data_IF_477073150078
#
_entry.id   IF_477073150078
#
_cell.length_a   1.000
_cell.length_b   1.000
_cell.length_c   1.000
_cell.angle_alpha   90.00
_cell.angle_beta   90.00
_cell.angle_gamma   90.00
#
_symmetry.space_group_name_H-M   'P 1'
#
loop_
_entity.id
_entity.type
_entity.pdbx_description
1 polymer ?
#
# COMPACT_ATOMS: atom_id res chain seq x y z
N UNK A 1 -2.34 12.87 0.46
CA UNK A 1 -1.72 12.45 1.53
C UNK A 1 -1.77 14.36 1.90
N UNK A 2 -1.13 15.48 1.46
CA UNK A 2 -1.24 16.43 1.93
C UNK A 2 -2.29 17.24 1.97
N UNK A 3 -3.09 17.23 1.10
CA UNK A 3 -4.51 18.02 0.97
C UNK A 3 -5.41 17.19 1.65
N UNK A 4 -5.31 16.32 2.71
CA UNK A 4 -6.41 15.75 3.60
C UNK A 4 -5.36 15.91 5.35
N UNK A 5 -4.59 17.12 4.93
CA UNK A 5 -4.10 17.22 6.66
C UNK A 5 -3.03 16.74 6.56
N UNK A 6 -2.76 15.43 6.28
CA UNK A 6 -1.21 14.68 6.98
C UNK A 6 0.07 15.34 6.62
N UNK A 7 1.03 15.12 7.35
CA UNK A 7 2.35 15.77 7.64
C UNK A 7 3.38 15.09 6.78
N UNK A 8 3.99 15.26 6.40
CA UNK A 8 5.06 14.09 5.95
C UNK A 8 6.22 14.07 7.26
N UNK A 9 7.09 12.90 7.43
CA UNK A 9 7.24 12.55 7.66
C UNK A 9 9.07 11.42 7.47
N UNK A 10 10.02 11.45 7.70
CA UNK A 10 10.79 10.17 7.73
C UNK A 10 11.28 9.95 8.55
N UNK A 11 11.03 8.47 8.91
CA UNK A 11 11.26 7.67 10.14
C UNK A 11 12.56 6.59 10.11
N UNK A 12 13.33 6.52 11.05
CA UNK A 12 14.05 5.54 10.82
C UNK A 12 14.06 4.04 10.27
N UNK A 13 14.45 3.67 9.54
CA UNK A 13 14.59 2.45 8.79
C UNK A 13 14.89 0.95 9.59
N UNK A 14 15.96 1.38 10.25
CA UNK A 14 16.75 0.10 11.71
C UNK A 14 16.01 0.66 12.94
N UNK A 15 15.41 -0.40 13.10
CA UNK A 15 14.72 0.10 14.67
C UNK A 15 15.56 -0.73 15.87
N UNK A 16 15.13 -0.15 17.15
CA UNK A 16 15.50 -0.83 18.56
C UNK A 16 14.36 -2.16 18.75
N UNK A 17 15.28 -3.18 18.78
CA UNK A 17 14.15 -4.43 19.56
C UNK A 17 13.25 -4.05 20.67
N UNK A 18 13.59 -3.08 21.27
CA UNK A 18 13.03 -2.64 22.99
C UNK A 18 11.78 -2.31 22.30
N UNK A 19 11.58 -1.10 21.14
CA UNK A 19 9.91 -1.02 20.69
C UNK A 19 9.32 -2.09 20.29
N UNK A 20 9.58 -3.01 19.60
CA UNK A 20 8.92 -4.19 18.93
C UNK A 20 8.39 -5.19 20.49
N UNK A 21 9.35 -4.94 21.48
CA UNK A 21 9.20 -5.82 22.75
C UNK A 21 7.99 -5.11 23.59
N UNK A 22 7.80 -3.97 23.75
CA UNK A 22 6.87 -3.30 24.39
C UNK A 22 5.41 -3.52 23.44
N UNK A 23 4.98 -4.01 22.69
CA UNK A 23 3.79 -3.99 21.77
C UNK A 23 3.85 -5.82 21.58
N UNK A 24 4.54 -6.58 21.84
CA UNK A 24 5.42 -8.36 21.88
C UNK A 24 4.96 -8.26 20.32
N UNK A 25 4.80 -7.62 19.62
CA UNK A 25 4.79 -7.92 17.88
C UNK A 25 5.97 -8.14 17.24
N UNK A 26 7.58 -8.29 17.88
CA UNK A 26 8.16 -9.60 17.25
C UNK A 26 7.84 -11.02 17.08
N UNK A 27 6.89 -11.32 18.20
CA UNK A 27 6.94 -12.80 18.18
C UNK A 27 5.59 -13.04 16.98
N UNK A 28 4.77 -11.93 17.06
CA UNK A 28 3.36 -12.12 16.02
C UNK A 28 4.20 -12.07 14.46
N UNK A 29 5.12 -11.21 14.29
CA UNK A 29 5.69 -11.02 12.73
C UNK A 29 6.29 -11.99 12.38
N UNK A 30 7.05 -13.03 13.55
CA UNK A 30 8.10 -13.92 13.46
C UNK A 30 9.50 -13.54 12.83
N UNK A 31 9.77 -14.64 11.50
CA UNK A 31 10.32 -14.91 10.98
C UNK A 31 10.79 -13.85 9.74
N UNK A 32 9.37 -12.94 9.58
CA UNK A 32 9.37 -12.47 8.51
C UNK A 32 10.81 -10.85 8.89
N UNK A 33 10.53 -10.69 10.94
CA UNK A 33 11.15 -9.60 11.18
C UNK A 33 12.94 -9.89 11.09
N UNK A 34 13.32 -9.13 10.14
CA UNK A 34 14.83 -9.65 9.96
C UNK A 34 15.60 -8.88 11.26
N UNK A 35 16.06 -9.33 12.55
CA UNK A 35 17.06 -9.08 13.09
C UNK A 35 18.67 -8.75 13.05
N UNK A 36 19.20 -7.94 13.54
CA UNK A 36 20.62 -7.97 13.49
C UNK A 36 21.38 -7.28 14.65
N UNK A 37 22.68 -7.28 15.10
CA UNK A 37 23.50 -6.80 16.04
C UNK A 37 24.48 -5.53 15.62
N UNK A 38 24.34 -4.58 16.23
CA UNK A 38 25.57 -3.52 16.25
C UNK A 38 26.50 -4.03 16.67
N UNK A 39 27.51 -3.08 16.21
CA UNK A 39 29.03 -3.06 17.05
C UNK A 39 29.19 -3.14 18.74
N UNK A 40 28.55 -2.80 19.01
CA UNK A 40 27.69 -2.99 21.08
C UNK A 40 27.20 -4.38 21.50
N UNK A 41 26.62 -5.36 20.32
CA UNK A 41 26.14 -5.85 20.52
C UNK A 41 24.28 -5.92 21.23
N UNK A 42 23.68 -4.37 20.77
CA UNK A 42 22.44 -4.11 20.73
C UNK A 42 21.57 -4.86 19.59
N UNK A 43 20.63 -5.64 19.88
CA UNK A 43 19.13 -5.78 19.03
C UNK A 43 18.69 -5.11 18.36
N UNK A 44 18.68 -4.99 16.59
CA UNK A 44 18.18 -4.20 15.69
C UNK A 44 17.44 -5.09 14.90
N UNK A 45 16.16 -3.74 13.93
CA UNK A 45 15.23 -4.76 13.13
C UNK A 45 15.32 -3.76 12.35
N UNK A 46 15.11 -4.14 11.16
CA UNK A 46 14.51 -3.59 9.71
C UNK A 46 13.07 -3.56 9.82
N UNK A 47 12.96 -2.15 9.60
CA UNK A 47 11.85 -2.19 9.92
C UNK A 47 10.50 -2.61 8.73
N UNK A 48 9.91 -3.22 9.22
CA UNK A 48 8.31 -3.99 8.40
C UNK A 48 7.86 -3.02 8.12
N UNK A 49 7.52 -2.10 9.24
CA UNK A 49 6.13 -1.15 9.39
C UNK A 49 6.69 -0.43 9.93
N UNK A 50 5.84 0.95 10.43
CA UNK A 50 6.35 1.88 11.85
C UNK A 50 5.70 2.70 12.48
N UNK A 51 4.56 1.29 12.90
CA UNK A 51 3.73 1.73 14.19
C UNK A 51 4.13 2.03 15.66
N UNK A 52 5.45 1.25 15.97
CA UNK A 52 6.39 1.13 16.88
C UNK A 52 6.96 2.84 17.02
N UNK A 53 7.54 2.92 16.15
CA UNK A 53 8.52 3.94 15.62
C UNK A 53 7.64 5.33 15.83
N UNK A 54 6.42 5.41 15.62
CA UNK A 54 5.65 6.56 14.89
C UNK A 54 5.15 6.99 16.48
N UNK A 55 4.51 5.70 17.26
CA UNK A 55 4.16 5.65 18.98
C UNK A 55 5.03 6.66 19.65
N UNK A 56 6.45 5.94 19.23
CA UNK A 56 7.29 6.80 20.01
C UNK A 56 7.61 7.92 19.91
N UNK A 57 7.78 8.59 19.25
CA UNK A 57 7.98 9.77 18.61
C UNK A 57 6.76 10.65 19.25
N UNK A 58 5.65 10.07 18.53
CA UNK A 58 4.49 10.57 19.55
C UNK A 58 4.24 10.76 20.71
N UNK A 59 4.47 10.19 21.36
CA UNK A 59 4.60 9.92 23.48
C UNK A 59 5.64 10.55 23.88
N UNK A 60 6.67 11.11 23.18
CA UNK A 60 7.84 12.20 23.12
C UNK A 60 7.09 13.39 23.01
N UNK A 61 6.28 13.44 22.40
CA UNK A 61 6.25 15.11 21.33
C UNK A 61 4.69 15.80 21.55
N UNK A 62 3.73 14.45 21.64
CA UNK A 62 2.41 14.95 21.88
C UNK A 62 2.17 14.85 23.38
N UNK A 63 1.98 16.61 23.85
CA UNK A 63 2.19 16.72 25.32
C UNK A 63 0.60 16.73 26.07
N UNK A 64 -0.30 17.35 25.32
CA UNK A 64 -1.74 18.01 25.49
C UNK A 64 -2.42 17.43 24.02
N UNK A 65 -4.28 17.27 24.64
CA UNK A 65 -5.29 17.24 24.07
C UNK A 65 -5.16 18.64 22.68
N UNK A 66 -4.34 19.40 23.05
CA UNK A 66 -4.44 20.72 22.11
C UNK A 66 -3.54 20.39 20.54
N UNK A 67 -2.61 19.36 20.83
CA UNK A 67 -1.96 18.66 20.27
C UNK A 67 -2.26 18.36 18.94
N UNK A 68 -3.80 17.79 19.32
CA UNK A 68 -4.52 16.65 18.36
C UNK A 68 -5.53 17.78 17.55
N UNK A 69 -5.86 16.90 16.87
CA UNK A 69 -5.72 15.56 16.35
C UNK A 69 -4.84 15.72 15.11
N UNK A 70 -3.72 14.40 14.92
CA UNK A 70 -2.23 14.72 13.71
C UNK A 70 -2.68 13.26 13.38
N UNK A 71 -1.86 13.34 12.31
CA UNK A 71 -1.72 12.27 11.25
C UNK A 71 -0.75 12.87 10.28
N UNK A 72 0.32 11.65 10.31
CA UNK A 72 1.70 11.64 9.73
C UNK A 72 1.57 10.95 8.50
N UNK A 73 2.60 11.17 7.59
CA UNK A 73 2.67 9.71 6.41
C UNK A 73 4.43 10.41 6.21
N UNK A 74 4.73 8.57 5.77
CA UNK A 74 6.06 8.73 4.97
C UNK A 74 6.06 7.92 3.71
N UNK A 75 6.74 8.00 2.79
CA UNK A 75 7.24 7.36 2.00
C UNK A 75 8.40 6.77 1.85
N UNK A 76 8.54 5.46 2.70
CA UNK A 76 9.84 5.09 3.11
C UNK A 76 9.89 3.27 2.68
N UNK A 77 11.30 3.25 2.49
CA UNK A 77 11.56 1.53 2.06
C UNK A 77 11.21 0.80 3.32
N UNK A 78 10.42 -0.78 2.92
CA UNK A 78 10.16 -1.39 4.06
C UNK A 78 11.16 -2.83 3.88
N UNK A 79 11.57 -3.57 4.71
CA UNK A 79 12.18 -5.12 5.07
C UNK A 79 10.90 -5.97 5.19
N UNK A 80 10.66 -6.85 4.88
CA UNK A 80 10.37 -8.20 5.46
C UNK A 80 11.08 -9.34 4.68
N UNK A 81 11.28 -10.24 5.73
CA UNK A 81 12.42 -11.44 5.15
C UNK A 81 11.13 -12.61 4.19
N UNK A 82 10.49 -12.10 3.65
CA UNK A 82 9.92 -13.00 2.77
C UNK A 82 10.38 -14.05 2.37
N UNK A 83 9.91 -15.43 2.47
CA UNK A 83 10.25 -16.73 2.26
C UNK A 83 10.35 -17.17 0.77
N UNK A 84 9.12 -16.49 0.08
CA UNK A 84 8.94 -16.89 -1.48
C UNK A 84 8.64 -15.64 -2.22
N UNK A 85 9.94 -14.65 -2.21
CA UNK A 85 9.39 -13.35 -3.21
C UNK A 85 9.29 -14.13 -4.61
N UNK A 86 8.53 -13.14 -5.48
CA UNK A 86 7.94 -13.55 -6.39
C UNK A 86 7.49 -12.28 -7.38
N UNK A 87 7.16 -12.76 -8.88
CA UNK A 87 6.41 -11.46 -9.62
C UNK A 87 7.65 -10.08 -9.45
N UNK A 88 8.66 -9.89 -9.43
CA UNK A 88 9.62 -9.09 -9.05
C UNK A 88 9.23 -7.67 -8.00
N UNK A 89 8.88 -6.69 -8.08
CA UNK A 89 8.63 -5.76 -7.26
C UNK A 89 6.61 -6.16 -6.69
N UNK A 90 6.31 -7.39 -7.46
CA UNK A 90 4.75 -7.34 -6.89
C UNK A 90 5.30 -8.14 -4.99
N UNK A 91 6.07 -8.86 -5.30
CA UNK A 91 5.84 -9.44 -3.86
C UNK A 91 7.78 -9.82 -3.09
N UNK A 92 8.20 -8.32 -2.92
CA UNK A 92 9.86 -8.50 -2.70
C UNK A 92 10.27 -8.69 -1.20
N UNK A 93 11.36 -8.27 -1.30
CA UNK A 93 11.98 -8.88 0.66
C UNK A 93 11.90 -7.06 0.95
N UNK A 94 12.83 -6.20 0.31
CA UNK A 94 13.08 -5.19 0.08
C UNK A 94 11.78 -3.76 -0.97
N UNK A 95 10.81 -2.99 -0.55
CA UNK A 95 9.97 -2.51 -1.35
C UNK A 95 9.28 -0.78 -0.54
N UNK A 96 8.63 -0.19 -1.92
CA UNK A 96 8.50 1.60 -0.94
C UNK A 96 7.16 1.16 -0.87
N UNK A 97 6.88 1.69 -0.12
CA UNK A 97 5.45 1.78 0.71
C UNK A 97 5.05 3.31 1.51
N UNK A 98 4.05 3.34 0.76
CA UNK A 98 3.50 4.73 1.91
C UNK A 98 2.46 4.29 3.04
N UNK A 99 3.18 4.92 4.21
CA UNK A 99 2.53 4.28 5.50
C UNK A 99 1.92 6.21 6.12
N UNK A 100 1.03 5.98 6.49
CA UNK A 100 0.69 7.28 7.12
C UNK A 100 -0.20 6.24 8.77
N UNK A 101 0.11 7.31 10.08
CA UNK A 101 -0.66 7.08 10.96
C UNK A 101 -1.45 7.93 11.81
N UNK A 102 -2.79 7.92 12.17
CA UNK A 102 -3.73 9.11 12.59
C UNK A 102 -3.55 8.58 14.05
N UNK A 103 -3.92 10.24 14.67
CA UNK A 103 -3.71 10.00 16.95
C UNK A 103 -4.84 10.99 16.61
N UNK A 104 -5.66 10.35 17.30
CA UNK A 104 -7.20 11.05 18.32
C UNK A 104 -6.88 10.95 19.59
N UNK A 105 -8.17 11.87 20.05
CA UNK A 105 -8.81 11.98 21.48
C UNK A 105 -9.65 10.73 21.90
N UNK A 106 -10.26 10.52 20.74
CA UNK A 106 -11.66 10.00 20.82
C UNK A 106 -11.81 9.36 19.69
N UNK A 107 -12.27 7.25 19.65
CA UNK A 107 -12.81 6.77 18.77
C UNK A 107 -13.87 7.11 17.55
N UNK A 108 -14.61 8.28 17.67
CA UNK A 108 -15.13 9.08 16.67
C UNK A 108 -14.44 9.69 15.53
N UNK A 109 -13.24 10.53 16.20
CA UNK A 109 -12.43 10.94 15.74
C UNK A 109 -11.60 10.25 14.93
N UNK A 110 -11.10 8.74 15.18
CA UNK A 110 -10.35 7.82 14.73
C UNK A 110 -11.34 7.50 13.32
N UNK A 111 -12.80 7.23 13.76
CA UNK A 111 -13.39 6.75 12.88
C UNK A 111 -13.56 7.49 11.56
N UNK A 112 -13.69 8.81 11.72
CA UNK A 112 -13.76 10.33 10.63
C UNK A 112 -12.24 10.39 9.52
N UNK A 113 -11.30 9.70 10.26
CA UNK A 113 -9.88 9.40 9.65
C UNK A 113 -9.90 9.11 8.91
N UNK A 114 -10.10 7.72 9.34
CA UNK A 114 -10.54 6.28 8.65
C UNK A 114 -11.10 6.17 7.18
N UNK A 115 -12.57 7.12 7.28
CA UNK A 115 -12.95 7.23 6.32
C UNK A 115 -12.43 8.29 5.46
N UNK A 116 -12.35 9.84 5.88
CA UNK A 116 -11.23 10.44 4.99
C UNK A 116 -9.81 9.83 4.37
N UNK A 117 -9.43 8.72 4.78
CA UNK A 117 -8.16 8.19 4.33
C UNK A 117 -8.94 6.90 3.36
N UNK A 118 -9.93 6.68 3.45
CA UNK A 118 -10.80 5.66 2.34
C UNK A 118 -10.84 6.73 1.36
N UNK A 119 -11.40 7.72 1.65
CA UNK A 119 -11.80 8.52 0.17
C UNK A 119 -10.44 8.80 -0.55
N UNK A 120 -9.34 9.13 -0.20
CA UNK A 120 -8.25 9.71 0.24
C UNK A 120 -7.00 8.44 -1.18
N UNK A 121 -7.48 7.32 -0.59
CA UNK A 121 -7.20 6.07 -1.25
C UNK A 121 -8.01 5.90 -2.56
N UNK A 122 -9.18 6.19 -2.37
CA UNK A 122 -10.06 5.81 -3.50
C UNK A 122 -9.54 7.05 -4.70
N UNK A 123 -9.25 8.16 -4.37
CA UNK A 123 -9.40 9.27 -5.20
C UNK A 123 -8.01 8.90 -5.84
N UNK A 124 -6.60 8.47 -5.39
CA UNK A 124 -5.79 8.20 -5.53
C UNK A 124 -5.78 6.55 -7.02
N UNK A 125 -6.54 5.67 -6.58
CA UNK A 125 -6.72 4.68 -7.38
C UNK A 125 -7.24 4.73 -8.04
N UNK A 126 -8.08 5.73 -8.29
CA UNK A 126 -9.11 6.71 -9.73
C UNK A 126 -8.55 6.92 -10.42
N UNK A 127 -7.16 7.96 -10.08
CA UNK A 127 -6.85 9.29 -10.75
C UNK A 127 -5.51 7.80 -11.17
N UNK A 128 -5.30 7.08 -10.81
CA UNK A 128 -4.05 5.92 -11.79
C UNK A 128 -4.95 5.73 -12.80
N UNK A 129 -6.37 5.17 -12.41
CA UNK A 129 -6.98 4.61 -13.76
C UNK A 129 -7.47 3.10 -13.09
N UNK A 130 -7.48 2.53 -11.75
CA UNK A 130 -7.78 1.12 -11.83
C UNK A 130 -8.87 0.52 -11.55
N UNK A 131 -8.94 -0.58 -11.85
CA UNK A 131 -9.64 -1.15 -11.78
C UNK A 131 -9.80 -1.88 -10.48
N UNK A 132 -11.21 -1.67 -9.93
CA UNK A 132 -10.35 -2.22 -8.29
C UNK A 132 -11.36 -2.15 -7.26
N UNK A 133 -11.68 -3.43 -6.13
CA UNK A 133 -12.48 -3.17 -5.55
C UNK A 133 -11.81 -3.32 -3.66
N UNK A 134 -12.79 -2.56 -3.22
CA UNK A 134 -12.42 -2.32 -1.32
C UNK A 134 -13.03 -3.59 -0.82
N UNK A 135 -12.47 -4.53 -0.28
CA UNK A 135 -12.98 -5.57 0.49
C UNK A 135 -12.70 -5.82 2.38
N UNK A 136 -13.79 -6.06 3.13
CA UNK A 136 -13.21 -6.39 4.16
C UNK A 136 -12.34 -7.23 4.43
N UNK A 137 -11.43 -7.11 5.49
CA UNK A 137 -9.95 -7.96 5.57
C UNK A 137 -9.61 -8.67 6.53
N UNK A 138 -8.48 -9.49 7.38
CA UNK A 138 -8.76 -9.44 8.33
C UNK A 138 -7.03 -8.54 8.93
N UNK A 139 -6.98 -8.26 10.01
CA UNK A 139 -6.10 -7.39 10.42
C UNK A 139 -4.46 -8.12 10.85
N UNK A 140 -4.37 -9.02 10.84
CA UNK A 140 -3.33 -9.82 10.83
C UNK A 140 -2.37 -8.94 12.21
N UNK A 141 -1.18 -9.27 11.88
CA UNK A 141 -0.34 -8.81 12.64
C UNK A 141 -0.56 -7.45 13.17
N UNK A 142 -1.08 -7.07 12.18
CA UNK A 142 -1.05 -4.91 12.58
C UNK A 142 -2.30 -5.06 13.37
N UNK A 143 -3.08 -5.71 13.90
CA UNK A 143 -3.92 -5.87 14.78
C UNK A 143 -5.24 -4.64 14.40
N UNK A 144 -6.55 -4.74 15.11
CA UNK A 144 -7.46 -3.50 15.76
C UNK A 144 -8.45 -4.40 14.95
N UNK A 145 -9.59 -3.07 15.43
CA UNK A 145 -11.19 -3.34 15.48
C UNK A 145 -11.44 -3.82 13.96
N UNK A 146 -11.28 -3.08 12.47
CA UNK A 146 -11.45 -3.54 11.63
C UNK A 146 -10.13 -3.09 10.39
N UNK A 147 -10.67 -3.46 9.81
CA UNK A 147 -9.51 -3.62 8.45
C UNK A 147 -10.54 -3.47 7.23
N UNK A 148 -9.91 -2.99 6.04
CA UNK A 148 -10.17 -2.95 4.39
C UNK A 148 -9.03 -2.90 3.66
N UNK A 149 -9.37 -3.59 2.46
CA UNK A 149 -8.13 -3.95 1.39
C UNK A 149 -8.46 -3.06 0.26
N UNK A 150 -7.59 -2.54 -0.65
CA UNK A 150 -7.74 -2.20 -1.85
C UNK A 150 -7.27 -3.08 -2.78
N UNK A 151 -8.20 -4.11 -3.34
CA UNK A 151 -7.10 -4.98 -4.49
C UNK A 151 -7.85 -4.13 -5.82
N UNK A 152 -6.28 -4.61 -6.52
CA UNK A 152 -6.54 -3.95 -8.12
C UNK A 152 -6.94 -5.70 -8.80
N UNK A 153 -7.79 -5.66 -9.44
CA UNK A 153 -8.52 -6.72 -10.32
C UNK A 153 -7.25 -6.99 -11.26
N UNK A 154 -7.08 -8.40 -11.27
CA UNK A 154 -6.13 -9.06 -12.59
C UNK A 154 -6.21 -10.79 -11.94
N UNK A 155 -5.95 -11.28 -13.30
CA UNK A 155 -5.98 -13.08 -13.26
C UNK A 155 -4.84 -13.57 -12.52
N UNK A 156 -3.37 -12.32 -12.30
CA UNK A 156 -2.53 -13.35 -11.73
C UNK A 156 -2.25 -13.07 -10.45
N UNK A 157 -3.49 -12.23 -9.47
CA UNK A 157 -3.92 -11.89 -8.45
C UNK A 157 -3.61 -13.21 -7.59
N UNK A 158 -2.80 -12.39 -6.27
CA UNK A 158 -2.76 -13.51 -5.47
C UNK A 158 -4.30 -13.93 -4.67
N UNK A 159 -4.74 -13.33 -4.14
CA UNK A 159 -5.80 -13.26 -3.66
C UNK A 159 -7.43 -13.28 -3.80
N UNK A 160 -8.30 -13.80 -3.61
CA UNK A 160 -9.48 -14.04 -4.56
C UNK A 160 -10.93 -13.20 -3.23
N UNK A 161 -11.50 -12.41 -4.17
CA UNK A 161 -12.32 -12.03 -3.82
C UNK A 161 -13.18 -12.03 -4.18
N UNK A 162 -14.88 -11.72 -3.55
CA UNK A 162 -15.94 -12.12 -3.54
C UNK A 162 -16.38 -10.83 -3.77
N UNK A 163 -17.73 -10.62 -4.27
CA UNK A 163 -18.23 -9.51 -4.13
C UNK A 163 -19.79 -9.70 -5.17
N UNK A 164 -21.06 -8.51 -4.96
CA UNK A 164 -21.86 -8.21 -5.39
C UNK A 164 -22.07 -7.08 -6.25
N UNK A 165 -22.84 -6.88 -6.82
CA UNK A 165 -22.95 -5.40 -7.56
C UNK A 165 -23.87 -4.14 -6.23
N UNK A 166 -24.22 -4.52 -5.10
CA UNK A 166 -24.46 -3.97 -3.67
C UNK A 166 -23.65 -3.96 -2.70
N UNK A 167 -23.32 -4.24 -1.81
CA UNK A 167 -23.43 -4.08 -0.68
C UNK A 167 -22.10 -5.34 0.19
N UNK A 168 -22.34 -6.21 -0.77
CA UNK A 168 -21.13 -7.27 -0.36
C UNK A 168 -19.97 -7.09 -0.78
N UNK A 169 -18.83 -7.08 -0.67
CA UNK A 169 -17.49 -7.25 -0.74
C UNK A 169 -16.60 -7.67 0.26
N UNK A 170 -15.84 -8.39 0.17
CA UNK A 170 -14.98 -9.84 1.22
C UNK A 170 -13.80 -10.87 0.36
N UNK A 171 -12.65 -10.19 1.01
CA UNK A 171 -11.42 -11.25 1.13
C UNK A 171 -11.83 -12.94 1.48
N UNK A 172 -11.82 -13.94 0.34
CA UNK A 172 -12.17 -15.14 1.03
C UNK A 172 -12.15 -15.63 2.10
N UNK A 173 -10.81 -15.27 2.97
CA UNK A 173 -10.13 -15.57 3.88
C UNK A 173 -11.43 -14.98 5.14
N UNK A 174 -12.73 -14.42 5.28
CA UNK A 174 -13.12 -13.67 6.00
C UNK A 174 -14.95 -14.45 5.49
N UNK A 175 -14.85 -15.22 5.14
CA UNK A 175 -15.69 -16.35 4.10
C UNK A 175 -16.47 -16.99 5.14
N UNK A 176 -17.92 -17.51 5.87
CA UNK A 176 -18.02 -19.00 6.66
C UNK A 176 -17.52 -20.61 5.51
N UNK A 177 -17.16 -20.97 6.48
CA UNK A 177 -16.31 -22.55 6.15
C UNK A 177 -17.11 -22.95 5.05
N UNK A 178 -18.32 -23.23 4.80
CA UNK A 178 -19.47 -22.98 3.67
C UNK A 178 -18.70 -23.07 2.71
N UNK A 179 -18.88 -21.51 2.15
CA UNK A 179 -18.79 -20.27 1.55
C UNK A 179 -17.50 -20.60 0.72
N UNK A 180 -16.87 -20.84 1.54
CA UNK A 180 -15.02 -20.78 1.57
C UNK A 180 -14.71 -22.11 0.85
N UNK A 181 -15.43 -22.96 0.88
CA UNK A 181 -14.97 -24.40 0.68
C UNK A 181 -15.75 -24.95 -0.54
N UNK A 182 -16.75 -24.34 -1.03
CA UNK A 182 -17.18 -24.09 -2.33
C UNK A 182 -16.48 -23.19 -3.48
N UNK A 183 -16.16 -22.42 -2.85
CA UNK A 183 -15.32 -21.17 -3.54
C UNK A 183 -13.85 -22.03 -4.08
N UNK A 184 -13.33 -22.71 -3.05
CA UNK A 184 -12.00 -23.47 -3.17
C UNK A 184 -12.31 -24.02 -4.25
N UNK A 185 -12.78 -24.98 -3.83
CA UNK A 185 -13.34 -26.36 -5.06
C UNK A 185 -13.52 -25.27 -6.33
N UNK A 186 -14.11 -24.46 -6.64
CA UNK A 186 -13.86 -23.72 -8.05
C UNK A 186 -12.88 -23.36 -8.64
N UNK A 187 -11.84 -23.13 -7.69
CA UNK A 187 -10.72 -22.43 -8.31
C UNK A 187 -9.70 -23.37 -8.56
N UNK A 188 -10.14 -24.48 -8.00
CA UNK A 188 -8.91 -25.79 -8.19
C UNK A 188 -9.71 -26.56 -9.32
N UNK A 189 -10.87 -26.29 -9.29
CA UNK A 189 -11.28 -26.77 -10.92
C UNK A 189 -11.12 -25.20 -11.98
N UNK A 190 -9.98 -24.09 -12.02
CA UNK A 190 -9.73 -22.94 -12.82
C UNK A 190 -11.61 -22.44 -13.33
N UNK A 191 -12.59 -22.68 -12.28
CA UNK A 191 -13.47 -21.91 -12.31
C UNK A 191 -14.10 -20.73 -11.29
N UNK A 192 -14.04 -19.77 -12.26
CA UNK A 192 -14.19 -18.13 -11.56
C UNK A 192 -15.82 -17.96 -11.62
N UNK A 193 -16.50 -18.81 -12.37
CA UNK A 193 -18.26 -18.15 -12.68
C UNK A 193 -18.50 -18.11 -11.23
N UNK A 194 -19.28 -17.03 -11.37
CA UNK A 194 -20.42 -16.54 -9.67
C UNK A 194 -21.06 -17.45 -9.47
N UNK A 195 -21.22 -17.32 -7.82
CA UNK A 195 -22.08 -18.23 -6.88
C UNK A 195 -23.04 -17.71 -6.34
N UNK A 196 -23.52 -17.85 -5.98
CA UNK A 196 -25.39 -18.44 -5.26
C UNK A 196 -25.14 -18.15 -3.55
N UNK A 197 -25.18 -16.91 -3.47
CA UNK A 197 -25.21 -17.29 -1.96
C UNK A 197 -26.28 -16.19 -0.79
N UNK A 198 -26.30 -16.28 0.16
CA UNK A 198 -27.43 -15.83 1.19
C UNK A 198 -27.15 -13.97 0.72
N UNK A 199 -26.38 -13.45 0.34
CA UNK A 199 -25.67 -12.24 0.16
C UNK A 199 -25.97 -11.78 -1.54
N UNK A 200 -27.33 -13.35 -2.39
CA UNK A 200 -27.31 -13.35 -3.51
C UNK A 200 -26.09 -12.88 -4.45
N UNK A 201 -26.27 -13.29 -5.70
CA UNK A 201 -25.46 -13.58 -7.06
C UNK A 201 -23.92 -12.95 -6.39
N UNK A 202 -22.88 -13.64 -5.95
CA UNK A 202 -21.48 -13.56 -5.86
C UNK A 202 -20.43 -13.47 -7.26
N UNK A 203 -19.79 -12.11 -7.74
CA UNK A 203 -18.57 -12.73 -8.30
C UNK A 203 -17.08 -13.00 -7.58
N UNK A 204 -16.34 -13.85 -8.21
CA UNK A 204 -14.96 -14.66 -8.13
C UNK A 204 -14.10 -13.72 -8.93
N UNK A 205 -13.50 -13.05 -7.98
CA UNK A 205 -12.31 -12.32 -8.82
C UNK A 205 -11.37 -12.51 -8.15
N UNK A 206 -10.03 -12.74 -8.94
CA UNK A 206 -8.69 -12.13 -8.25
C UNK A 206 -7.98 -10.93 -8.17
N UNK A 207 -7.48 -10.73 -7.15
CA UNK A 207 -6.99 -9.24 -6.81
C UNK A 207 -5.74 -9.22 -6.55
N UNK A 208 -5.00 -8.18 -6.65
CA UNK A 208 -3.55 -7.82 -6.04
C UNK A 208 -4.11 -6.87 -4.73
N UNK A 209 -3.40 -7.06 -3.91
CA UNK A 209 -3.57 -5.96 -2.47
C UNK A 209 -2.70 -4.88 -2.65
N UNK A 210 -3.42 -3.87 -3.26
CA UNK A 210 -2.48 -2.65 -3.39
C UNK A 210 -2.59 -1.22 -2.35
N UNK A 211 -3.65 -1.60 -1.23
CA UNK A 211 -3.64 -0.84 -0.21
C UNK A 211 -4.47 -1.25 0.83
N UNK A 212 -4.06 -0.52 1.53
CA UNK A 212 -4.57 -1.22 3.01
C UNK A 212 -4.94 -0.36 4.53
N UNK A 213 -5.83 -0.16 5.05
CA UNK A 213 -6.08 0.65 6.13
C UNK A 213 -7.17 0.36 7.23
N UNK A 214 -6.88 0.77 8.54
CA UNK A 214 -7.05 -0.17 9.90
C UNK A 214 -7.44 0.72 10.90
N UNK A 215 -8.66 0.74 11.36
CA UNK A 215 -8.62 1.08 12.83
C UNK A 215 -7.92 0.44 13.98
N UNK A 216 -6.55 1.05 14.68
CA UNK A 216 -6.02 0.25 15.63
C UNK A 216 -6.59 0.56 16.46
N UNK A 217 -7.94 1.24 17.44
CA UNK A 217 -7.80 1.69 18.48
C UNK A 217 -6.89 2.20 19.38
N UNK A 218 -6.82 1.66 20.35
CA UNK A 218 -5.57 1.70 20.89
C UNK A 218 -4.65 0.95 21.61
N UNK A 219 -4.40 0.21 20.84
CA UNK A 219 -3.78 -1.19 21.04
C UNK A 219 -2.04 -0.72 21.16
N UNK A 220 -1.72 -0.27 20.04
CA UNK A 220 -0.18 0.17 20.14
C UNK A 220 0.02 1.71 21.74
N UNK A 221 -1.06 2.47 21.76
CA UNK A 221 -1.28 3.69 22.46
C UNK A 221 -0.82 3.37 24.09
N UNK A 222 -1.82 2.19 23.69
CA UNK A 222 -2.06 1.87 25.33
C UNK A 222 -0.48 0.67 26.01
N UNK A 223 -0.19 0.31 24.34
CA UNK A 223 0.84 -0.92 25.10
C UNK A 223 2.01 0.37 25.43
N UNK A 224 2.61 0.97 24.65
CA UNK A 224 3.74 2.03 25.00
C UNK A 224 3.38 2.98 25.50
N UNK A 225 2.54 3.35 26.49
CA UNK A 225 2.08 4.59 27.40
C UNK A 225 1.41 5.29 26.86
N UNK A 226 1.28 5.67 25.03
CA UNK A 226 1.06 7.17 24.81
C UNK A 226 -0.32 7.60 24.97
N UNK A 227 -0.49 8.55 25.74
CA UNK A 227 -1.28 9.50 26.22
C UNK A 227 -1.23 10.99 26.12
N UNK A 228 -2.24 11.69 26.39
CA UNK A 228 -1.99 13.67 26.05
C UNK A 228 -2.64 13.44 27.61
N UNK A 229 -2.39 14.96 28.07
CA UNK A 229 -3.33 15.33 29.58
C UNK A 229 -4.95 16.03 28.90
N UNK A 230 -5.10 15.25 29.39
CA UNK A 230 -7.22 15.87 28.68
C UNK A 230 -7.77 15.88 30.19
N UNK A 231 -8.70 16.92 30.68
CA UNK A 231 -9.47 17.46 32.05
C UNK A 231 -8.83 16.63 33.35
N UNK A 232 -8.02 16.92 34.04
CA UNK A 232 -6.41 16.37 34.81
C UNK A 232 -6.65 15.21 34.84
N UNK A 233 -6.55 14.20 33.96
CA UNK A 233 -6.54 13.15 33.46
C UNK A 233 -5.72 12.44 32.50
N UNK A 234 -5.00 11.88 32.43
CA UNK A 234 -4.06 10.90 31.24
C UNK A 234 -4.86 10.23 30.24
N UNK A 235 -4.95 10.83 28.94
CA UNK A 235 -6.36 9.66 28.14
C UNK A 235 -5.57 9.11 26.88
N UNK A 236 -5.55 7.74 27.04
CA UNK A 236 -4.86 7.43 25.68
C UNK A 236 -4.97 7.65 24.36
N UNK A 237 -4.49 7.70 23.49
CA UNK A 237 -5.28 7.60 22.06
C UNK A 237 -5.44 6.87 21.28
N UNK A 238 -6.35 6.94 20.36
CA UNK A 238 -7.05 6.01 19.32
C UNK A 238 -6.55 6.30 18.25
N UNK A 239 -5.77 5.38 17.88
CA UNK A 239 -4.99 5.12 16.67
C UNK A 239 -5.06 4.85 15.09
N UNK A 240 -4.83 5.21 13.94
CA UNK A 240 -5.53 4.25 12.42
C UNK A 240 -4.00 4.23 11.81
N UNK A 241 -4.30 3.31 11.00
CA UNK A 241 -2.88 3.06 9.88
C UNK A 241 -2.98 3.04 8.63
N UNK A 242 -2.67 3.30 7.80
CA UNK A 242 -3.41 3.44 6.45
C UNK A 242 -1.59 3.33 5.24
N UNK A 243 -1.74 1.83 4.69
CA UNK A 243 -0.45 1.61 3.96
C UNK A 243 -0.89 1.35 2.32
N UNK A 244 0.33 1.79 1.35
CA UNK A 244 -0.07 1.58 -0.19
C UNK A 244 1.07 0.85 -0.10
N UNK A 245 1.13 -0.04 -1.12
CA UNK A 245 2.35 -0.67 -1.57
C UNK A 245 2.88 -0.09 -3.16
N UNK A 246 3.76 1.14 -2.45
CA UNK A 246 4.01 1.73 -3.78
C UNK A 246 4.67 1.24 -5.17
N UNK A 247 6.07 0.22 -4.50
CA UNK A 247 6.33 -0.44 -5.30
C UNK A 247 5.43 -1.84 -6.16
N UNK A 248 4.39 -1.86 -5.52
CA UNK A 248 3.04 -3.16 -5.96
C UNK A 248 2.48 -2.32 -6.62
N UNK A 249 2.17 -1.18 -7.10
CA UNK A 249 1.22 -0.04 -8.10
C UNK A 249 2.00 -0.22 -9.11
N UNK A 250 3.21 -0.24 -9.27
CA UNK A 250 3.64 -0.52 -10.97
C UNK A 250 3.65 -2.03 -11.24
N UNK A 251 3.67 -3.11 -10.12
CA UNK A 251 3.39 -4.86 -11.30
C UNK A 251 1.42 -4.86 -11.07
N UNK A 252 0.97 -4.06 -10.34
CA UNK A 252 -0.49 -4.06 -10.35
C UNK A 252 -0.95 -3.16 -11.69
N UNK A 253 -0.36 -2.25 -12.15
CA UNK A 253 -0.92 -1.50 -13.62
C UNK A 253 -0.11 -1.75 -14.33
N UNK A 254 0.80 -3.19 -14.66
CA UNK A 254 1.44 -3.92 -15.89
C UNK A 254 0.44 -5.19 -16.17
N UNK A 255 0.09 -5.64 -14.51
CA UNK A 255 -0.79 -7.15 -15.01
C UNK A 255 -2.41 -6.42 -15.32
N UNK A 256 -2.81 -5.45 -15.06
CA UNK A 256 -3.96 -4.59 -15.42
C UNK A 256 -4.15 -4.20 -17.07
N UNK A 257 -3.05 -3.73 -17.36
CA UNK A 257 -2.70 -3.51 -18.43
C UNK A 257 -1.70 -3.87 -19.64
N UNK A 258 -2.27 -4.61 -19.92
CA UNK A 258 -1.15 -5.73 -21.16
C UNK A 258 -1.94 -5.95 -22.37
N UNK A 259 -1.25 -6.33 -23.56
CA UNK A 259 -1.83 -6.94 -24.77
C UNK A 259 -0.84 -8.33 -25.26
N UNK A 260 -0.87 -8.90 -25.81
CA UNK A 260 -0.31 -9.58 -26.58
C UNK A 260 1.34 -8.61 -26.91
N UNK A 261 1.20 -7.66 -27.09
CA UNK A 261 2.57 -6.83 -27.77
C UNK A 261 3.14 -6.38 -26.70
N UNK A 262 2.46 -6.42 -25.33
CA UNK A 262 3.32 -5.54 -24.13
C UNK A 262 2.73 -4.69 -23.62
N UNK A 263 3.13 -4.11 -22.61
CA UNK A 263 2.88 -3.22 -21.41
C UNK A 263 2.29 -1.60 -21.76
N UNK A 264 1.39 -1.73 -21.24
CA UNK A 264 0.10 -0.44 -21.88
C UNK A 264 -0.36 0.19 -20.49
N UNK A 265 0.98 1.19 -20.33
CA UNK A 265 0.68 1.68 -18.68
C UNK A 265 -0.21 2.90 -18.84
N UNK A 266 -1.31 3.14 -17.96
CA UNK A 266 -2.10 4.01 -17.53
C UNK A 266 -1.42 5.83 -17.57
N UNK A 267 -1.81 6.50 -18.43
CA UNK A 267 -1.47 7.56 -19.05
C UNK A 267 -0.59 8.52 -17.61
N UNK A 268 -1.54 8.51 -16.27
CA UNK A 268 -0.82 9.36 -15.20
C UNK A 268 0.38 8.47 -14.54
N UNK A 269 0.69 7.19 -14.58
CA UNK A 269 1.77 6.63 -14.10
C UNK A 269 2.91 6.12 -15.10
N UNK A 270 2.51 6.57 -16.83
CA UNK A 270 3.53 6.30 -17.70
C UNK A 270 5.21 7.28 -17.48
N UNK A 271 5.84 6.51 -17.54
CA UNK A 271 7.03 7.41 -16.82
C UNK A 271 7.54 8.70 -18.37
N UNK A 272 6.84 8.28 -18.98
CA UNK A 272 7.15 9.34 -20.42
C UNK A 272 5.54 9.58 -21.07
N UNK A 273 5.28 10.83 -21.54
CA UNK A 273 4.63 11.24 -21.91
C UNK A 273 4.56 10.59 -23.85
N UNK A 274 5.56 10.62 -24.09
CA UNK A 274 6.00 10.30 -25.65
C UNK A 274 7.57 10.01 -25.98
N UNK A 275 7.10 9.09 -26.42
CA UNK A 275 8.13 7.98 -27.39
C UNK A 275 8.57 8.26 -28.81
N UNK A 276 9.74 8.49 -28.97
CA UNK A 276 10.45 9.22 -30.05
C UNK A 276 11.62 8.22 -30.23
N UNK A 277 11.28 7.39 -31.41
CA UNK A 277 12.13 6.47 -32.24
C UNK A 277 12.28 6.92 -33.10
N UNK A 278 14.21 7.00 -33.52
CA UNK A 278 14.50 7.28 -34.84
C UNK A 278 15.03 5.82 -35.73
N UNK A 279 14.43 5.90 -36.31
CA UNK A 279 15.02 4.68 -37.51
C UNK A 279 15.80 5.00 -38.41
N UNK A 280 17.05 4.22 -38.62
CA UNK A 280 18.27 4.11 -39.42
C UNK A 280 19.07 5.86 -39.04
N UNK A 281 19.06 6.31 -38.13
CA UNK A 281 19.80 7.62 -37.93
C UNK A 281 20.92 7.68 -37.91
N UNK A 282 22.23 6.09 -37.70
CA UNK A 282 23.50 6.74 -38.07
C UNK A 282 23.78 6.62 -39.53
N UNK A 283 22.54 6.01 -40.45
CA UNK A 283 22.48 6.08 -41.79
C UNK A 283 22.44 6.91 -42.70
N UNK A 284 21.61 8.23 -41.47
CA UNK A 284 20.69 8.79 -42.68
C UNK A 284 20.81 10.49 -41.36
N UNK A 285 22.15 11.68 -41.71
CA UNK A 285 22.20 12.92 -41.22
C UNK A 285 20.71 13.46 -41.08
N UNK A 286 19.87 13.74 -42.42
CA UNK A 286 18.81 14.06 -41.97
C UNK A 286 17.91 13.31 -40.87
N UNK A 287 17.76 11.98 -40.85
CA UNK A 287 16.93 11.37 -39.68
C UNK A 287 17.98 11.71 -38.47
N UNK A 288 18.61 11.82 -38.38
CA UNK A 288 19.13 12.54 -36.94
C UNK A 288 18.97 14.08 -36.80
N UNK A 289 19.22 14.72 -37.94
CA UNK A 289 19.36 16.04 -37.26
C UNK A 289 17.68 16.32 -37.15
N UNK A 290 16.41 16.00 -38.13
CA UNK A 290 15.20 16.16 -37.85
C UNK A 290 14.97 15.70 -36.10
N UNK A 291 15.19 14.35 -36.01
CA UNK A 291 14.93 13.66 -34.84
C UNK A 291 15.20 14.43 -33.33
N UNK A 292 16.81 15.42 -33.48
CA UNK A 292 17.02 16.26 -32.56
C UNK A 292 15.75 17.39 -32.42
N UNK A 293 15.55 17.37 -33.35
CA UNK A 293 14.73 19.25 -33.97
C UNK A 293 13.35 18.80 -33.38
N UNK A 294 12.72 17.66 -33.63
CA UNK A 294 11.80 17.29 -32.78
C UNK A 294 11.30 17.34 -30.97
N UNK A 295 12.99 16.08 -30.28
CA UNK A 295 13.17 15.90 -29.32
C UNK A 295 13.06 17.19 -28.84
N UNK A 296 14.18 18.09 -29.48
CA UNK A 296 14.09 19.74 -28.85
C UNK A 296 12.69 20.47 -28.39
N UNK A 297 11.84 20.40 -29.29
CA UNK A 297 10.35 21.25 -29.57
C UNK A 297 9.81 20.41 -28.52
N UNK A 298 9.64 18.89 -28.22
CA UNK A 298 8.79 18.01 -27.10
C UNK A 298 9.17 18.85 -25.85
N UNK A 299 10.46 18.81 -24.91
CA UNK A 299 11.16 19.40 -24.33
C UNK A 299 10.57 20.74 -24.07
N UNK A 300 11.24 21.66 -25.04
CA UNK A 300 10.90 22.83 -25.19
C UNK A 300 9.27 23.30 -24.54
N UNK A 301 8.49 22.47 -25.08
CA UNK A 301 6.93 22.20 -24.79
C UNK A 301 6.84 21.88 -23.48
N UNK A 302 7.48 21.29 -22.28
CA UNK A 302 7.01 20.65 -20.99
C UNK A 302 6.89 19.22 -21.48
N UNK A 303 7.21 18.34 -22.46
CA UNK A 303 6.55 16.98 -22.65
C UNK A 303 7.88 15.80 -22.00
N UNK A 304 7.77 15.23 -21.45
CA UNK A 304 8.01 14.47 -21.41
C UNK A 304 8.36 12.91 -22.03
N UNK A 305 9.98 13.38 -22.75
CA UNK A 305 9.88 12.30 -23.68
C UNK A 305 10.97 11.55 -23.82
N UNK A 306 10.88 10.13 -23.69
CA UNK A 306 12.15 9.11 -23.87
C UNK A 306 12.64 9.22 -25.74
N UNK A 307 13.81 9.36 -25.34
CA UNK A 307 14.42 9.51 -26.85
C UNK A 307 15.22 8.13 -26.90
N UNK A 308 14.53 7.01 -27.72
CA UNK A 308 15.35 5.84 -28.36
C UNK A 308 16.25 6.48 -29.66
N UNK A 309 17.87 6.26 -29.61
CA UNK A 309 18.43 6.18 -30.22
C UNK A 309 19.24 5.28 -30.71
N UNK A 310 18.78 3.89 -30.18
CA UNK A 310 19.69 2.77 -30.60
C UNK A 310 18.91 2.54 -32.01
N UNK A 311 20.14 1.69 -32.58
CA UNK A 311 21.05 1.37 -34.22
C UNK A 311 19.46 -0.19 -34.48
N UNK A 312 17.96 -0.07 -34.32
CA UNK A 312 17.12 -1.18 -34.08
C UNK A 312 17.05 -0.57 -35.92
N UNK A 313 16.61 -1.98 -36.49
CA UNK A 313 16.37 -2.42 -38.15
C UNK A 313 15.01 -3.21 -37.45
#
# INVERSE_FOLDING_TARGET
MNEYGCLEVLMPMVQPKSLWDETKRSEQMGPELLGFLDRNEREFYLGPTHEEVITDICRQELQSHKDLPKTFYQIQTKFRDEIRPRFGVMRGREFLMKDAYSFYLEEDGMIKSYQAMKECYQKIFDEIGFDYKIVKADSGAIGGNMSEEFHVLADSGEDTLVFNDKDFSSNIELLDDSLKTEIEKKIENNDLSDIDSEHGKLSIKKGIEVGHIFELGNKYSKAMGLGVQHDNSQKTLEMGCYGIGVSRIVAAAIEQNHDSEGIVFPKNISAFDCSLISINEKKSEIVKKKAKEIYSYLINNNVDVFYDDRDAS
#
